data_IF_598775004458
#
_entry.id   IF_598775004458
#
_cell.length_a   1.000
_cell.length_b   1.000
_cell.length_c   1.000
_cell.angle_alpha   90.00
_cell.angle_beta   90.00
_cell.angle_gamma   90.00
#
_symmetry.space_group_name_H-M   'P 1'
#
loop_
_entity.id
_entity.type
_entity.pdbx_description
1 polymer ?
#
# COMPACT_ATOMS: atom_id res chain seq x y z
N UNK A 1 21.79 14.79 13.52
CA UNK A 1 20.91 13.98 12.42
C UNK A 1 20.19 12.32 13.13
N UNK A 2 19.81 12.75 14.11
CA UNK A 2 19.05 11.08 14.86
C UNK A 2 17.64 12.08 15.84
N UNK A 3 16.75 12.08 15.27
CA UNK A 3 15.52 11.83 15.20
C UNK A 3 14.94 11.18 14.47
N UNK A 4 14.62 10.69 12.68
CA UNK A 4 14.45 10.11 12.46
C UNK A 4 13.26 9.25 12.07
N UNK A 5 12.42 8.89 13.13
CA UNK A 5 10.90 8.12 13.28
C UNK A 5 10.20 8.03 14.49
N UNK A 6 9.28 9.05 14.42
CA UNK A 6 8.38 8.93 15.33
C UNK A 6 7.78 7.30 16.16
N UNK A 7 6.91 7.70 17.09
CA UNK A 7 6.99 5.95 18.10
C UNK A 7 6.33 5.09 17.04
N UNK A 8 5.73 5.53 16.21
CA UNK A 8 4.81 4.73 14.88
C UNK A 8 5.49 3.69 13.50
N UNK A 9 6.79 4.48 13.50
CA UNK A 9 8.25 4.37 12.57
C UNK A 9 8.39 3.37 13.87
N UNK A 10 9.46 3.64 14.95
CA UNK A 10 9.77 2.85 15.87
C UNK A 10 9.14 1.62 15.64
N UNK A 11 8.27 1.43 16.24
CA UNK A 11 6.83 0.08 16.52
C UNK A 11 7.21 -0.96 14.72
N UNK A 12 6.66 -0.41 13.67
CA UNK A 12 7.32 -0.94 12.53
C UNK A 12 8.59 -1.64 12.59
N UNK A 13 9.76 -1.07 12.46
CA UNK A 13 10.82 -1.12 12.50
C UNK A 13 11.42 -2.53 13.44
N UNK A 14 10.67 -2.16 14.97
CA UNK A 14 10.58 -3.48 15.94
C UNK A 14 10.01 -4.59 14.67
N UNK A 15 8.80 -4.53 14.55
CA UNK A 15 8.24 -5.80 13.88
C UNK A 15 8.78 -6.28 12.26
N UNK A 16 9.55 -5.96 11.96
CA UNK A 16 10.18 -5.26 10.32
C UNK A 16 11.50 -6.23 11.12
N UNK A 17 12.12 -6.14 12.16
CA UNK A 17 13.15 -7.11 12.78
C UNK A 17 12.80 -8.38 13.29
N UNK A 18 11.66 -8.34 14.20
CA UNK A 18 11.09 -9.64 14.51
C UNK A 18 11.31 -10.54 13.07
N UNK A 19 10.15 -10.12 12.11
CA UNK A 19 10.28 -11.14 11.18
C UNK A 19 11.83 -11.25 10.31
N UNK A 20 12.70 -10.40 9.77
CA UNK A 20 14.20 -11.03 9.41
C UNK A 20 14.43 -11.82 10.61
N UNK A 21 14.69 -11.56 11.49
CA UNK A 21 14.60 -12.66 12.72
C UNK A 21 14.60 -13.94 12.48
N UNK A 22 12.88 -14.23 12.82
CA UNK A 22 12.56 -15.21 12.57
C UNK A 22 12.73 -15.67 11.14
N UNK A 23 12.86 -15.13 9.59
CA UNK A 23 13.61 -15.59 8.74
C UNK A 23 14.86 -15.84 8.84
N UNK A 24 15.26 -16.01 9.66
CA UNK A 24 17.15 -16.24 10.08
C UNK A 24 18.00 -15.33 8.66
N UNK A 25 17.16 -13.87 8.73
CA UNK A 25 18.03 -12.83 7.64
C UNK A 25 18.85 -12.07 8.52
N UNK A 26 19.78 -11.49 7.93
CA UNK A 26 20.91 -11.06 8.10
C UNK A 26 20.91 -9.54 8.47
N UNK A 27 19.78 -8.80 7.47
CA UNK A 27 19.50 -7.19 7.31
C UNK A 27 18.16 -7.34 6.96
N UNK A 28 17.39 -6.05 7.67
CA UNK A 28 15.89 -5.44 7.44
C UNK A 28 16.16 -5.10 5.88
N UNK A 29 15.27 -6.06 5.40
CA UNK A 29 15.22 -5.43 3.82
C UNK A 29 13.82 -5.72 3.41
N UNK A 30 13.16 -4.46 2.09
CA UNK A 30 11.46 -4.37 2.01
C UNK A 30 10.57 -5.18 2.08
N UNK A 31 10.87 -6.85 2.43
CA UNK A 31 10.00 -7.36 2.36
C UNK A 31 9.72 -7.64 3.93
N UNK A 32 10.47 -7.45 4.32
CA UNK A 32 10.48 -7.05 6.18
C UNK A 32 9.43 -5.81 6.67
N UNK A 33 9.69 -5.13 5.85
CA UNK A 33 9.25 -3.76 6.13
C UNK A 33 7.83 -3.53 5.60
N UNK A 34 7.84 -4.63 4.29
CA UNK A 34 6.00 -5.14 3.62
C UNK A 34 5.60 -5.56 5.01
N UNK A 35 5.74 -6.89 5.81
CA UNK A 35 5.61 -7.59 7.00
C UNK A 35 4.81 -6.66 8.26
N UNK A 36 5.72 -5.92 8.50
CA UNK A 36 5.98 -4.63 9.92
C UNK A 36 4.82 -4.21 9.19
N UNK A 37 4.69 -3.68 7.73
CA UNK A 37 3.57 -2.64 7.47
C UNK A 37 2.17 -3.47 7.39
N UNK A 38 1.62 -4.78 7.25
CA UNK A 38 0.99 -5.40 7.24
C UNK A 38 0.56 -5.72 8.68
N UNK A 39 1.36 -5.55 9.80
CA UNK A 39 1.21 -6.14 10.83
C UNK A 39 -0.45 -5.07 11.12
N UNK A 40 -1.89 -5.60 11.43
CA UNK A 40 -2.97 -4.77 11.91
C UNK A 40 -3.01 -3.88 13.53
N UNK A 41 -2.24 -4.10 13.91
CA UNK A 41 -2.02 -3.81 15.41
C UNK A 41 -1.03 -1.86 15.14
N UNK A 42 -0.64 -1.71 14.07
CA UNK A 42 0.35 -0.55 13.95
C UNK A 42 -0.45 0.61 13.13
N UNK A 43 -1.16 0.15 11.95
CA UNK A 43 -1.98 0.94 11.06
C UNK A 43 -2.95 0.55 10.44
N UNK A 44 -3.93 1.64 9.28
CA UNK A 44 -5.20 0.89 8.64
C UNK A 44 -4.36 0.73 7.56
N UNK A 45 -3.18 0.91 7.45
CA UNK A 45 -2.51 0.60 5.98
C UNK A 45 -2.74 -1.22 5.29
N UNK A 46 -2.62 -1.53 6.71
CA UNK A 46 -3.16 -3.29 6.72
C UNK A 46 -4.08 -3.69 6.34
N UNK A 47 -5.22 -2.98 6.72
CA UNK A 47 -6.89 -3.05 6.54
C UNK A 47 -6.94 -2.75 5.10
N UNK A 48 -6.34 -1.58 4.44
CA UNK A 48 -6.97 -1.24 3.09
C UNK A 48 -6.05 -2.39 1.95
N UNK A 49 -5.00 -3.26 2.35
CA UNK A 49 -4.63 -3.31 1.47
C UNK A 49 -5.21 -5.22 1.60
N UNK A 50 -6.13 -5.71 2.96
CA UNK A 50 -6.72 -7.00 2.54
C UNK A 50 -7.45 -7.09 1.84
N UNK A 51 -8.50 -6.43 1.24
CA UNK A 51 -9.28 -6.24 0.60
C UNK A 51 -8.99 -6.74 -0.82
N UNK A 52 -7.92 -6.16 -1.01
CA UNK A 52 -7.35 -6.80 -2.23
C UNK A 52 -6.15 -8.27 -2.40
N UNK A 53 -6.51 -8.75 -1.18
CA UNK A 53 -5.86 -10.32 -1.06
C UNK A 53 -4.41 -10.36 -0.20
N UNK A 54 -4.00 -8.68 -0.20
CA UNK A 54 -2.43 -8.69 0.68
C UNK A 54 -2.92 -8.75 2.20
N UNK A 55 -2.51 -10.18 2.47
CA UNK A 55 -2.74 -10.55 4.43
C UNK A 55 -1.23 -10.11 4.74
N UNK A 56 -0.78 -10.30 6.30
CA UNK A 56 0.25 -10.29 6.33
C UNK A 56 0.46 -11.75 6.34
N UNK A 57 -0.17 -12.68 6.33
CA UNK A 57 -0.13 -14.29 6.38
C UNK A 57 0.45 -14.84 4.90
N UNK A 58 -0.60 -14.31 3.78
CA UNK A 58 -0.24 -14.41 2.65
C UNK A 58 1.02 -13.90 1.71
N UNK A 59 1.77 -12.82 2.49
CA UNK A 59 2.56 -12.05 2.30
C UNK A 59 4.44 -12.88 2.64
N UNK A 60 3.85 -13.36 3.65
CA UNK A 60 4.72 -13.92 4.33
C UNK A 60 5.20 -15.36 3.68
N UNK A 61 4.11 -16.46 3.19
CA UNK A 61 4.42 -17.26 2.80
C UNK A 61 4.60 -17.12 1.32
N UNK A 62 4.53 -16.22 0.77
CA UNK A 62 5.23 -15.73 -0.71
C UNK A 62 6.47 -14.87 -0.17
N UNK A 63 7.30 -14.59 0.60
CA UNK A 63 8.25 -14.23 1.27
C UNK A 63 8.79 -14.86 1.35
N UNK A 64 8.51 -16.36 2.00
CA UNK A 64 9.59 -17.73 2.08
C UNK A 64 9.85 -18.34 1.04
N UNK A 65 8.46 -18.21 -0.12
CA UNK A 65 8.77 -19.04 -1.57
C UNK A 65 9.83 -18.34 -2.35
N UNK A 66 10.10 -16.88 -1.92
CA UNK A 66 10.90 -15.78 -2.82
C UNK A 66 12.40 -15.58 -2.27
N UNK A 67 12.29 -15.91 -0.85
CA UNK A 67 13.75 -15.35 -0.53
C UNK A 67 14.71 -16.75 0.13
N UNK A 68 13.46 -17.92 0.79
CA UNK A 68 13.96 -19.05 1.74
C UNK A 68 13.94 -18.62 3.01
N UNK A 69 14.49 -19.14 4.12
CA UNK A 69 14.94 -18.53 5.26
C UNK A 69 16.68 -18.83 5.21
N UNK A 70 17.50 -17.31 5.80
CA UNK A 70 18.78 -17.29 5.68
C UNK A 70 19.51 -18.60 5.98
N UNK A 71 21.05 -19.09 5.38
CA UNK A 71 21.61 -19.59 5.26
C UNK A 71 22.29 -20.32 6.75
N UNK A 72 21.81 -19.55 8.27
CA UNK A 72 22.21 -19.86 9.14
C UNK A 72 23.27 -19.67 9.37
N UNK A 73 24.19 -19.60 8.52
CA UNK A 73 25.74 -18.42 8.38
C UNK A 73 25.38 -17.43 9.43
N UNK A 74 24.85 -16.79 9.64
CA UNK A 74 24.62 -15.42 10.57
C UNK A 74 24.59 -16.13 12.29
N UNK A 75 23.93 -17.16 12.76
CA UNK A 75 24.21 -17.85 13.48
C UNK A 75 25.24 -18.64 14.16
N UNK A 76 26.37 -18.90 13.26
CA UNK A 76 27.19 -19.14 13.71
C UNK A 76 28.27 -17.99 14.23
N UNK A 77 28.21 -16.84 13.71
CA UNK A 77 28.93 -15.75 13.72
C UNK A 77 28.57 -14.78 15.38
N UNK A 78 27.67 -15.29 15.33
CA UNK A 78 26.36 -14.19 16.95
C UNK A 78 26.84 -15.55 18.25
N UNK A 79 27.18 -16.43 18.66
CA UNK A 79 27.58 -17.31 20.00
C UNK A 79 28.54 -16.84 20.87
N UNK A 80 28.44 -15.76 20.79
CA UNK A 80 29.78 -14.65 21.86
C UNK A 80 28.75 -13.77 22.56
N UNK A 81 27.08 -13.25 22.54
CA UNK A 81 26.56 -12.77 22.94
C UNK A 81 25.14 -12.61 23.49
N UNK A 82 25.11 -14.32 24.03
CA UNK A 82 23.31 -13.80 24.49
C UNK A 82 23.13 -13.34 25.61
N UNK A 83 22.34 -12.32 25.46
CA UNK A 83 22.19 -10.92 26.18
C UNK A 83 21.64 -9.55 25.68
N UNK A 84 22.21 -9.08 24.46
CA UNK A 84 21.88 -7.87 23.86
C UNK A 84 21.00 -8.11 22.33
N UNK A 85 19.36 -7.77 22.44
CA UNK A 85 18.74 -7.40 21.56
C UNK A 85 19.49 -7.25 20.20
N UNK A 86 19.90 -8.67 19.60
CA UNK A 86 20.16 -8.04 17.85
C UNK A 86 19.64 -7.48 16.96
N UNK A 87 20.46 -6.40 17.13
CA UNK A 87 19.69 -5.09 16.18
C UNK A 87 20.38 -5.36 14.96
N UNK A 88 19.16 -5.39 13.51
CA UNK A 88 20.15 -5.86 12.19
C UNK A 88 20.31 -4.33 11.47
N UNK A 89 21.26 -4.41 10.72
CA UNK A 89 21.49 -3.05 9.81
C UNK A 89 20.39 -3.34 8.50
N UNK A 90 19.64 -1.96 8.21
CA UNK A 90 18.73 -1.75 7.22
C UNK A 90 19.75 -1.90 5.72
N UNK A 91 19.08 -2.66 4.67
CA UNK A 91 19.49 -3.05 3.54
C UNK A 91 19.39 -1.34 2.55
N UNK A 92 20.32 -1.18 2.17
CA UNK A 92 20.22 0.38 1.27
C UNK A 92 18.85 0.92 0.64
N UNK A 93 18.07 -0.18 0.01
CA UNK A 93 16.49 -0.02 -0.55
C UNK A 93 15.92 0.40 0.67
N UNK A 94 16.11 -0.51 1.82
CA UNK A 94 14.93 -0.19 2.87
C UNK A 94 14.91 1.00 3.40
N UNK A 95 16.24 1.30 3.75
CA UNK A 95 16.53 3.09 3.99
C UNK A 95 15.53 3.94 3.02
N UNK A 96 15.92 3.76 1.63
CA UNK A 96 15.48 4.44 0.76
C UNK A 96 14.10 4.20 0.84
N UNK A 97 13.52 3.40 0.84
CA UNK A 97 11.90 2.97 1.16
C UNK A 97 11.71 4.31 2.39
N UNK A 98 12.32 4.21 3.57
CA UNK A 98 11.90 4.70 4.61
C UNK A 98 12.16 6.07 4.84
N UNK A 99 12.97 6.54 3.99
CA UNK A 99 13.05 8.19 2.98
C UNK A 99 12.34 8.29 2.72
N UNK A 100 11.90 7.67 1.56
CA UNK A 100 10.41 8.41 0.25
C UNK A 100 9.45 8.26 1.70
N UNK A 101 8.72 7.59 2.22
CA UNK A 101 8.20 7.51 3.18
C UNK A 101 7.75 8.73 3.77
N UNK A 102 9.11 9.06 4.56
CA UNK A 102 9.22 10.68 5.34
C UNK A 102 8.69 11.68 4.77
N UNK A 103 9.38 11.70 3.12
CA UNK A 103 9.10 12.89 2.69
C UNK A 103 7.79 13.30 2.02
N UNK A 104 6.77 11.88 2.21
CA UNK A 104 5.27 11.47 1.39
C UNK A 104 4.78 11.90 2.73
N UNK A 105 4.81 11.82 3.99
CA UNK A 105 3.94 12.18 4.92
C UNK A 105 4.43 13.73 4.91
N UNK A 106 5.93 14.03 4.81
CA UNK A 106 6.19 16.17 4.64
C UNK A 106 5.13 16.54 3.61
N UNK A 107 5.20 15.60 2.91
CA UNK A 107 4.63 16.29 1.38
C UNK A 107 2.83 16.67 1.83
N UNK A 108 2.31 16.41 3.12
CA UNK A 108 0.40 16.06 3.35
C UNK A 108 1.28 16.42 4.96
N UNK A 109 1.89 17.63 4.86
CA UNK A 109 1.69 18.13 6.76
C UNK A 109 1.60 16.65 7.65
N UNK A 110 1.60 15.33 7.59
CA UNK A 110 1.62 14.54 8.35
C UNK A 110 3.28 14.20 8.99
N UNK A 111 2.83 14.72 10.37
CA UNK A 111 4.21 14.65 11.48
C UNK A 111 4.66 13.12 11.61
N UNK A 112 3.74 12.27 11.51
CA UNK A 112 4.33 11.05 12.04
C UNK A 112 4.28 9.93 10.60
N UNK A 113 4.91 9.32 10.12
CA UNK A 113 5.54 8.10 9.77
C UNK A 113 4.60 6.90 9.73
N UNK A 114 3.27 6.93 9.71
CA UNK A 114 2.78 5.27 9.71
C UNK A 114 2.63 4.08 8.89
N UNK A 115 2.23 3.28 9.26
CA UNK A 115 2.24 2.18 8.06
C UNK A 115 2.20 2.37 7.01
N UNK A 116 1.23 2.94 6.47
CA UNK A 116 0.77 3.95 5.13
C UNK A 116 1.70 4.23 4.09
N UNK A 117 2.17 5.45 4.90
CA UNK A 117 3.07 5.96 4.05
C UNK A 117 4.31 4.86 3.45
N UNK A 118 4.96 3.89 4.30
CA UNK A 118 5.64 2.96 4.20
C UNK A 118 5.18 2.24 3.03
N UNK A 119 3.51 1.74 2.98
CA UNK A 119 3.02 0.97 1.73
C UNK A 119 3.12 1.73 0.55
N UNK A 120 2.75 3.13 0.93
CA UNK A 120 2.39 3.87 -0.62
C UNK A 120 3.80 4.32 -1.22
N UNK A 121 4.78 3.76 -0.05
CA UNK A 121 6.49 3.69 -0.80
C UNK A 121 7.01 2.56 -1.29
N UNK A 122 6.82 1.50 -0.82
CA UNK A 122 6.83 -0.05 -1.52
C UNK A 122 5.85 -0.33 -2.25
N UNK A 123 4.68 0.58 -2.57
CA UNK A 123 4.10 0.45 -4.03
C UNK A 123 4.47 0.76 -4.68
N UNK A 124 4.97 1.81 -4.68
CA UNK A 124 5.66 2.84 -6.24
C UNK A 124 7.12 2.36 -5.98
N UNK A 125 7.66 1.67 -6.07
CA UNK A 125 9.04 1.38 -5.72
C UNK A 125 9.28 -0.48 -6.65
N UNK A 126 10.25 -0.02 -8.07
CA UNK A 126 10.38 -0.77 -8.69
C UNK A 126 11.75 -1.88 -8.22
N UNK A 127 11.21 -2.96 -7.45
CA UNK A 127 12.17 -3.65 -7.15
C UNK A 127 12.31 -4.14 -6.00
N UNK A 128 13.44 -5.04 -5.93
CA UNK A 128 13.11 -6.11 -4.33
C UNK A 128 12.44 -6.86 -3.93
N UNK A 129 12.43 -7.32 -2.61
CA UNK A 129 11.34 -8.97 -2.75
C UNK A 129 9.58 -8.36 -2.22
N UNK A 130 9.74 -7.48 -1.68
CA UNK A 130 8.78 -6.50 -1.56
C UNK A 130 7.57 -6.08 -3.11
N UNK A 131 8.63 -5.93 -3.85
CA UNK A 131 7.83 -5.29 -5.28
C UNK A 131 7.31 -6.85 -5.90
N UNK A 132 8.39 -8.24 -5.26
CA UNK A 132 8.38 -9.23 -6.32
C UNK A 132 7.04 -10.08 -5.35
N UNK A 133 6.92 -10.07 -4.45
CA UNK A 133 5.65 -9.98 -3.08
C UNK A 133 3.97 -9.94 -3.87
N UNK A 134 3.98 -8.01 -4.23
CA UNK A 134 2.91 -7.70 -4.79
C UNK A 134 2.55 -8.54 -6.25
N UNK A 135 3.78 -8.78 -7.34
CA UNK A 135 3.71 -9.31 -8.29
C UNK A 135 3.12 -10.57 -8.17
N UNK A 136 3.66 -11.78 -7.24
CA UNK A 136 3.05 -12.65 -6.87
C UNK A 136 1.36 -13.20 -6.37
N UNK A 137 1.73 -11.97 -5.55
CA UNK A 137 -0.19 -11.88 -5.11
C UNK A 137 -0.92 -11.41 -6.05
N UNK A 138 -0.47 -10.75 -7.48
CA UNK A 138 -0.79 -10.58 -8.44
C UNK A 138 -1.77 -8.86 -8.34
N UNK A 139 -1.45 -8.23 -7.30
CA UNK A 139 -1.76 -7.05 -7.21
C UNK A 139 -2.06 -6.20 -7.76
N UNK A 140 -2.94 -5.25 -8.29
CA UNK A 140 -2.93 -3.93 -8.57
C UNK A 140 -2.84 -2.59 -8.06
N UNK A 141 -0.98 -2.57 -8.05
CA UNK A 141 -0.25 -2.10 -7.36
C UNK A 141 -1.04 -0.37 -7.78
N UNK A 142 -1.62 0.29 -8.65
CA UNK A 142 -2.24 1.15 -8.88
C UNK A 142 -3.33 1.49 -7.48
N UNK A 143 -4.23 0.34 -7.94
CA UNK A 143 -5.93 0.09 -6.70
C UNK A 143 -5.25 0.23 -5.17
N UNK A 144 -3.88 -1.02 -5.52
CA UNK A 144 -3.38 -0.73 -3.98
C UNK A 144 -3.03 0.21 -3.51
N UNK A 145 -2.59 1.51 -4.33
CA UNK A 145 -1.67 2.66 -3.88
C UNK A 145 -3.09 3.86 -3.57
N UNK A 146 -4.14 3.44 -4.26
CA UNK A 146 -5.28 4.08 -4.00
C UNK A 146 -6.13 3.96 -2.65
N UNK A 147 -6.34 2.88 -2.42
CA UNK A 147 -6.71 1.89 -1.08
C UNK A 147 -6.17 2.78 0.05
N UNK A 148 -4.64 2.74 0.26
CA UNK A 148 -3.72 2.92 0.77
C UNK A 148 -4.23 4.52 1.45
N UNK A 149 -4.13 5.45 0.31
CA UNK A 149 -4.07 7.19 0.09
C UNK A 149 -5.75 7.12 1.04
N UNK A 150 -7.01 6.47 0.84
CA UNK A 150 -7.79 6.61 1.19
C UNK A 150 -7.95 6.33 2.78
N UNK A 151 -7.33 5.08 2.83
CA UNK A 151 -6.88 4.54 4.57
C UNK A 151 -6.13 6.10 5.08
N UNK A 152 -5.35 6.47 4.47
CA UNK A 152 -4.49 7.79 5.43
C UNK A 152 -5.33 8.92 5.68
N UNK A 153 -6.41 9.04 5.16
CA UNK A 153 -7.38 10.21 4.58
C UNK A 153 -6.81 11.77 4.53
N UNK A 154 -5.82 11.40 3.09
CA UNK A 154 -5.02 12.49 2.67
C UNK A 154 -5.77 12.20 1.83
N UNK A 155 -6.70 11.87 0.98
CA UNK A 155 -7.77 11.85 0.22
C UNK A 155 -9.35 11.77 0.77
N UNK A 156 -9.99 12.75 0.66
CA UNK A 156 -11.69 12.59 0.80
C UNK A 156 -12.11 11.68 -0.25
N UNK A 157 -11.87 10.35 -0.82
CA UNK A 157 -11.71 9.44 -1.78
C UNK A 157 -12.86 8.38 -1.02
N UNK A 158 -14.56 8.46 -1.21
CA UNK A 158 -14.79 7.19 -1.22
C UNK A 158 -14.39 6.51 -2.77
N UNK A 159 -13.63 5.68 -2.67
CA UNK A 159 -13.46 4.05 -3.95
C UNK A 159 -14.76 3.78 -3.52
N UNK A 160 -15.07 2.71 -4.85
CA UNK A 160 -16.38 2.49 -5.38
C UNK A 160 -17.75 2.30 -4.16
N UNK A 161 -17.62 2.25 -2.85
CA UNK A 161 -18.49 2.29 -2.05
C UNK A 161 -19.43 2.93 -2.04
N UNK A 162 -19.21 4.75 -2.23
CA UNK A 162 -20.22 5.45 -2.38
C UNK A 162 -21.50 4.66 -3.83
N UNK A 163 -20.93 4.08 -4.83
CA UNK A 163 -22.20 2.92 -5.81
C UNK A 163 -22.55 1.91 -4.93
N UNK A 164 -21.87 1.39 -3.33
CA UNK A 164 -22.79 -0.04 -2.94
C UNK A 164 -24.04 0.48 -2.65
N UNK A 165 -25.01 1.46 -2.61
CA UNK A 165 -26.43 2.18 -2.64
C UNK A 165 -26.80 1.97 -3.92
N UNK A 166 -26.37 2.37 -4.98
CA UNK A 166 -26.63 2.81 -6.41
C UNK A 166 -27.23 2.19 -6.94
N UNK A 167 -28.30 0.74 -6.73
CA UNK A 167 -28.91 0.33 -7.70
C UNK A 167 -29.25 0.95 -9.07
N UNK A 168 -28.83 0.10 -9.99
CA UNK A 168 -29.17 0.95 -11.53
C UNK A 168 -28.11 0.33 -12.79
N UNK A 169 -29.05 0.04 -14.16
CA UNK A 169 -27.97 0.05 -15.02
C UNK A 169 -26.85 0.81 -15.41
N UNK A 170 -25.72 0.41 -15.78
CA UNK A 170 -24.81 1.79 -16.19
C UNK A 170 -24.68 3.29 -16.28
N UNK A 171 -26.06 3.82 -16.90
CA UNK A 171 -26.59 4.87 -17.48
C UNK A 171 -27.12 5.72 -16.08
N UNK A 172 -28.19 4.72 -15.74
CA UNK A 172 -28.80 5.06 -13.89
C UNK A 172 -27.00 5.63 -12.70
N UNK A 173 -26.74 4.85 -13.14
CA UNK A 173 -24.97 5.00 -12.51
C UNK A 173 -24.66 6.21 -12.41
N UNK A 174 -24.41 6.83 -14.14
CA UNK A 174 -24.06 7.86 -14.56
C UNK A 174 -24.61 9.38 -14.47
N UNK A 175 -25.88 8.74 -14.36
CA UNK A 175 -26.98 10.18 -13.86
C UNK A 175 -26.74 10.45 -12.18
N UNK A 176 -26.63 9.15 -11.18
CA UNK A 176 -26.54 9.54 -10.05
C UNK A 176 -25.49 10.39 -9.55
N UNK A 177 -24.22 9.65 -10.22
CA UNK A 177 -22.61 10.42 -9.79
C UNK A 177 -22.91 11.80 -10.45
N UNK A 178 -23.68 12.37 -11.73
CA UNK A 178 -23.65 13.34 -11.69
C UNK A 178 -24.66 14.53 -10.85
N UNK A 179 -25.79 13.89 -10.17
CA UNK A 179 -26.33 14.62 -9.53
C UNK A 179 -25.78 14.61 -8.20
N UNK A 180 -25.10 13.61 -7.37
CA UNK A 180 -24.04 13.87 -6.11
C UNK A 180 -23.15 14.70 -6.63
N UNK A 181 -22.49 14.85 -7.80
CA UNK A 181 -21.52 15.63 -8.00
C UNK A 181 -21.98 17.43 -7.94
N UNK A 182 -23.03 17.43 -8.67
CA UNK A 182 -23.60 19.12 -8.59
C UNK A 182 -24.02 19.19 -6.80
N UNK A 183 -24.88 18.36 -6.27
CA UNK A 183 -25.04 18.68 -4.60
C UNK A 183 -23.56 18.66 -3.82
N UNK A 184 -22.70 18.70 -4.20
CA UNK A 184 -21.44 19.00 -3.84
C UNK A 184 -20.83 20.16 -4.34
N UNK A 185 -21.09 20.58 -5.55
CA UNK A 185 -20.60 21.58 -5.83
C UNK A 185 -21.46 22.86 -5.45
N UNK A 186 -23.00 22.65 -4.88
CA UNK A 186 -23.81 23.50 -4.41
C UNK A 186 -23.46 23.86 -2.82
N UNK A 187 -23.01 22.58 -2.30
CA UNK A 187 -22.50 22.75 -0.78
C UNK A 187 -20.79 23.73 -0.71
N UNK A 188 -20.77 23.78 -2.03
CA UNK A 188 -19.03 24.48 -2.23
C UNK A 188 -18.10 22.95 -1.27
N UNK A 189 -18.46 22.11 -1.51
CA UNK A 189 -17.54 20.83 -1.46
C UNK A 189 -16.52 21.23 -2.89
N UNK A 190 -15.86 21.38 -3.33
CA UNK A 190 -14.80 20.80 -4.15
C UNK A 190 -14.04 20.09 -4.35
N UNK A 191 -13.84 19.54 -3.17
CA UNK A 191 -13.34 18.14 -3.10
C UNK A 191 -13.56 16.83 -3.69
N UNK A 192 -15.23 16.82 -2.97
CA UNK A 192 -16.35 15.91 -3.35
C UNK A 192 -16.55 16.24 -4.56
N UNK A 193 -16.53 17.11 -5.45
CA UNK A 193 -17.35 17.71 -6.77
C UNK A 193 -16.40 16.93 -7.48
N UNK A 194 -14.70 17.49 -7.20
CA UNK A 194 -13.66 16.51 -8.29
C UNK A 194 -13.51 15.17 -8.06
N UNK A 195 -13.84 14.53 -7.06
CA UNK A 195 -13.97 12.78 -7.16
C UNK A 195 -14.97 12.70 -7.57
N UNK A 196 -16.44 12.60 -7.54
CA UNK A 196 -17.78 12.52 -8.49
C UNK A 196 -17.01 13.03 -9.71
N UNK A 197 -16.33 13.62 -10.51
CA UNK A 197 -15.72 13.94 -12.29
C UNK A 197 -14.98 13.10 -12.21
N UNK A 198 -14.45 12.48 -11.37
CA UNK A 198 -13.57 11.23 -11.83
C UNK A 198 -14.18 9.74 -11.64
N UNK A 199 -15.08 9.85 -10.81
CA UNK A 199 -16.10 8.86 -11.10
C UNK A 199 -16.50 8.51 -12.47
N UNK A 200 -17.59 9.81 -12.71
CA UNK A 200 -18.30 10.08 -14.15
C UNK A 200 -17.43 10.07 -15.03
N UNK A 201 -16.13 10.32 -15.44
CA UNK A 201 -14.97 10.10 -16.48
C UNK A 201 -14.84 7.97 -16.64
N UNK A 202 -14.52 7.38 -15.35
CA UNK A 202 -14.14 6.62 -15.51
C UNK A 202 -15.56 5.23 -15.81
N UNK A 203 -17.23 5.99 -15.19
CA UNK A 203 -18.34 5.38 -15.85
C UNK A 203 -18.42 5.45 -17.64
N UNK A 204 -18.67 6.86 -17.65
CA UNK A 204 -18.40 6.92 -19.09
C UNK A 204 -17.52 6.10 -19.99
N UNK A 205 -16.73 6.17 -19.55
CA UNK A 205 -15.63 4.99 -20.62
C UNK A 205 -15.79 3.76 -20.21
N UNK A 206 -16.78 3.47 -19.56
CA UNK A 206 -17.38 2.16 -19.81
C UNK A 206 -18.38 2.04 -20.64
N UNK A 207 -19.47 2.95 -21.29
CA UNK A 207 -19.81 3.16 -21.88
C UNK A 207 -19.66 3.16 -23.20
N UNK A 208 -18.64 3.50 -23.33
CA UNK A 208 -17.80 4.12 -25.04
C UNK A 208 -17.73 2.24 -25.77
N UNK A 209 -17.91 2.39 -26.95
CA UNK A 209 -18.05 1.04 -27.49
C UNK A 209 -16.84 -0.01 -27.64
N UNK A 210 -16.78 -1.04 -27.15
CA UNK A 210 -15.24 -1.51 -27.26
C UNK A 210 -15.52 -1.16 -29.14
N UNK A 211 -14.22 -1.38 -29.54
CA UNK A 211 -14.25 -0.57 -31.24
C UNK A 211 -14.83 -1.68 -31.94
N UNK A 212 -15.56 -1.99 -32.31
CA UNK A 212 -16.01 -2.18 -34.18
C UNK A 212 -14.83 -3.07 -34.88
N UNK A 213 -14.66 -3.98 -34.59
CA UNK A 213 -13.65 -4.95 -35.54
C UNK A 213 -14.42 -6.32 -35.80
N UNK A 214 -15.45 -5.60 -36.89
CA UNK A 214 -15.92 -6.64 -38.11
C UNK A 214 -16.05 -5.93 -39.72
N UNK A 215 -15.67 -6.92 -39.83
CA UNK A 215 -15.68 -7.07 -41.62
C UNK A 215 -15.84 -5.68 -42.39
N UNK A 216 -15.05 -5.25 -42.95
CA UNK A 216 -15.29 -4.52 -44.23
C UNK A 216 -14.30 -5.62 -45.73
N UNK A 217 -15.51 -6.38 -45.64
CA UNK A 217 -14.87 -7.28 -47.13
C UNK A 217 -15.29 -6.22 -48.41
N UNK A 218 -14.52 -5.83 -49.04
CA UNK A 218 -14.98 -5.59 -50.41
C UNK A 218 -13.86 -5.98 -51.28
#
# INVERSE_FOLDING_TARGET
MHDLLNDHARRLLVLAQGEALGLSHDEIATEHLLLGALDRRIGSGAAALASLGVTHDRAHTEIVRIVGHGSGRGMARGRGRAGRARSLPLSLRAQWILERARREAAAIDHTSVGSEHILLALLREDGGHAFRVFERLRVNRDEAHRRVLVALDVLPYPGPTLLDGIAGNLDARIEQVRAAKDDALDRRDFGLAVEFRQVERNLVAQQAPSGETASRTA
#
